data_IF_811538228320
#
_entry.id   IF_811538228320
#
_cell.length_a   1.000
_cell.length_b   1.000
_cell.length_c   1.000
_cell.angle_alpha   90.00
_cell.angle_beta   90.00
_cell.angle_gamma   90.00
#
_symmetry.space_group_name_H-M   'P 1'
#
loop_
_entity.id
_entity.type
_entity.pdbx_description
1 polymer ?
#
# COMPACT_ATOMS: atom_id res chain seq x y z
N UNK A 1 1.85 -32.83 46.66
CA UNK A 1 1.60 -30.67 46.33
C UNK A 1 1.57 -29.71 47.02
N UNK A 2 1.97 -28.80 46.88
CA UNK A 2 2.38 -27.36 47.26
C UNK A 2 3.09 -27.41 48.36
N UNK A 3 4.26 -26.40 48.61
CA UNK A 3 4.50 -24.79 47.83
C UNK A 3 6.28 -24.78 48.75
N UNK A 4 7.16 -23.78 48.26
CA UNK A 4 6.70 -22.48 47.40
C UNK A 4 8.02 -22.01 47.75
N UNK A 5 8.36 -20.64 46.83
CA UNK A 5 9.85 -20.06 46.48
C UNK A 5 9.87 -19.49 47.70
N UNK A 6 11.26 -19.53 47.62
CA UNK A 6 12.53 -18.36 48.63
C UNK A 6 13.11 -17.19 47.61
N UNK A 7 12.57 -16.38 48.37
CA UNK A 7 14.05 -15.09 48.70
C UNK A 7 14.12 -14.17 47.68
N UNK A 8 13.65 -12.82 48.24
CA UNK A 8 14.86 -11.82 48.23
C UNK A 8 14.17 -10.72 46.63
N UNK A 9 13.82 -9.52 46.58
CA UNK A 9 14.36 -8.59 47.56
C UNK A 9 15.39 -7.58 46.60
N UNK A 10 15.14 -6.42 45.98
CA UNK A 10 15.29 -5.22 45.64
C UNK A 10 15.00 -3.95 45.61
N UNK A 11 14.15 -3.14 46.09
CA UNK A 11 14.26 -2.02 46.02
C UNK A 11 14.67 -1.06 45.52
N UNK A 12 14.30 0.10 44.19
CA UNK A 12 15.22 0.65 44.14
C UNK A 12 14.26 2.33 43.68
N UNK A 13 13.49 2.99 45.33
CA UNK A 13 13.56 4.14 45.34
C UNK A 13 12.91 4.88 43.98
N UNK A 14 12.08 5.46 44.23
CA UNK A 14 11.20 6.41 43.30
C UNK A 14 10.96 7.75 44.23
N UNK A 15 12.37 8.25 43.84
CA UNK A 15 12.48 9.81 44.21
C UNK A 15 12.44 10.70 43.16
N UNK A 16 10.89 11.31 43.76
CA UNK A 16 10.45 12.98 42.64
C UNK A 16 9.48 13.69 43.37
N UNK A 17 9.74 14.88 43.85
CA UNK A 17 8.84 15.58 45.13
C UNK A 17 8.02 16.24 43.94
N UNK A 18 6.88 16.52 44.59
CA UNK A 18 5.91 17.52 44.30
C UNK A 18 5.81 18.74 43.48
N UNK A 19 4.76 18.83 42.71
CA UNK A 19 3.78 19.85 42.82
C UNK A 19 2.81 20.32 41.69
N UNK A 20 2.02 21.07 42.00
CA UNK A 20 0.57 21.06 40.80
C UNK A 20 1.09 22.43 39.45
N UNK A 21 0.42 21.88 38.41
CA UNK A 21 0.83 23.37 37.89
C UNK A 21 1.35 23.82 36.32
N UNK A 22 0.78 23.02 35.31
CA UNK A 22 1.66 23.39 33.97
C UNK A 22 1.22 22.57 33.44
N UNK A 23 0.47 23.00 32.55
CA UNK A 23 -0.42 22.73 30.71
C UNK A 23 0.85 22.52 30.14
N UNK A 24 1.48 21.73 29.52
CA UNK A 24 2.79 21.74 28.50
C UNK A 24 1.96 22.44 27.38
N UNK A 25 2.26 23.55 26.71
CA UNK A 25 2.23 23.86 25.99
C UNK A 25 2.90 23.52 24.67
N UNK A 26 2.36 22.52 23.74
CA UNK A 26 2.70 22.02 22.67
C UNK A 26 3.03 22.92 21.62
N UNK A 27 4.16 23.42 21.49
CA UNK A 27 4.46 24.28 20.51
C UNK A 27 4.53 23.82 18.96
N UNK A 28 3.46 23.67 18.48
CA UNK A 28 2.84 23.02 16.77
C UNK A 28 2.38 23.28 16.54
N UNK A 29 1.50 24.58 15.47
CA UNK A 29 0.55 25.17 15.11
C UNK A 29 -0.54 23.79 14.73
N UNK A 30 -1.48 24.01 15.26
CA UNK A 30 -2.44 22.98 14.39
C UNK A 30 -2.81 23.34 13.57
N UNK A 31 -2.01 23.27 12.13
CA UNK A 31 -2.61 23.27 10.90
C UNK A 31 -3.67 22.02 10.38
N UNK A 32 -4.60 22.11 10.85
CA UNK A 32 -5.66 20.93 10.52
C UNK A 32 -5.84 21.43 8.68
N UNK A 33 -5.47 21.13 7.90
CA UNK A 33 -5.69 21.16 6.53
C UNK A 33 -7.00 20.64 6.41
N UNK A 34 -8.29 20.72 6.42
CA UNK A 34 -9.52 20.23 5.86
C UNK A 34 -9.81 19.60 4.68
N UNK A 35 -9.24 18.44 4.05
CA UNK A 35 -9.20 17.67 2.95
C UNK A 35 -10.90 17.24 2.75
N UNK A 36 -11.83 17.30 3.89
CA UNK A 36 -13.07 17.03 3.77
C UNK A 36 -13.64 16.59 5.09
N UNK A 37 -14.99 17.14 5.50
CA UNK A 37 -15.65 17.43 6.39
C UNK A 37 -16.06 16.55 7.64
N UNK A 38 -15.10 15.18 7.06
CA UNK A 38 -15.80 14.42 8.61
C UNK A 38 -14.43 14.08 8.62
N UNK A 39 -13.09 13.69 8.18
CA UNK A 39 -12.16 12.89 8.31
C UNK A 39 -10.99 13.46 9.25
N UNK A 40 -10.88 13.37 10.90
CA UNK A 40 -9.42 13.87 11.05
C UNK A 40 -8.21 12.31 11.61
N UNK A 41 -7.69 12.47 10.35
CA UNK A 41 -6.80 11.57 10.55
C UNK A 41 -5.45 11.73 11.26
N UNK A 42 -5.09 11.12 12.44
CA UNK A 42 -3.77 11.82 13.17
C UNK A 42 -2.32 11.58 12.14
N UNK A 43 -1.55 12.47 12.23
CA UNK A 43 -0.25 12.12 11.05
C UNK A 43 0.47 11.01 11.45
N UNK A 44 0.48 10.90 12.51
CA UNK A 44 1.29 9.21 12.70
C UNK A 44 0.69 8.19 12.04
N UNK A 45 -0.39 8.27 11.17
CA UNK A 45 -1.07 7.03 10.77
C UNK A 45 -1.11 7.08 9.34
N UNK A 46 -0.60 8.11 8.49
CA UNK A 46 -1.01 8.63 7.24
C UNK A 46 0.18 7.98 6.45
N UNK A 47 0.94 7.14 6.40
CA UNK A 47 1.38 6.33 5.89
C UNK A 47 1.54 5.57 4.73
N UNK A 48 -0.01 5.03 4.43
CA UNK A 48 -0.99 4.51 3.93
C UNK A 48 -1.48 4.82 3.14
N UNK A 49 -2.27 5.71 3.04
CA UNK A 49 -3.34 6.14 2.33
C UNK A 49 -3.42 5.74 0.56
N UNK A 50 -3.13 4.71 0.02
CA UNK A 50 -3.13 4.69 -1.00
C UNK A 50 -4.56 4.95 -1.83
N UNK A 51 -4.28 5.35 -3.06
CA UNK A 51 -5.67 6.14 -3.80
C UNK A 51 -5.72 4.79 -4.53
N UNK A 52 -7.38 3.83 -4.40
CA UNK A 52 -7.87 3.20 -5.31
C UNK A 52 -8.31 3.18 -6.10
N UNK A 53 -7.84 3.21 -7.96
CA UNK A 53 -8.61 3.98 -8.48
C UNK A 53 -9.17 2.07 -9.48
N UNK A 54 -10.33 2.42 -9.51
CA UNK A 54 -10.76 1.64 -10.35
C UNK A 54 -10.92 1.72 -12.15
N UNK A 55 -9.28 1.24 -13.00
CA UNK A 55 -9.28 1.52 -14.05
C UNK A 55 -10.05 0.44 -15.73
N UNK A 56 -10.55 1.34 -16.09
CA UNK A 56 -11.55 1.13 -17.70
C UNK A 56 -10.30 0.70 -18.44
N UNK A 57 -9.74 -1.12 -18.67
CA UNK A 57 -9.08 -1.16 -19.91
C UNK A 57 -9.90 -1.80 -21.02
N UNK A 58 -10.10 -1.18 -22.18
CA UNK A 58 -10.41 -1.59 -23.47
C UNK A 58 -10.56 -2.69 -23.98
N UNK A 59 -8.70 -3.74 -23.98
CA UNK A 59 -8.30 -4.53 -24.19
C UNK A 59 -8.65 -5.60 -23.11
N UNK A 60 -8.88 -5.25 -22.16
CA UNK A 60 -8.95 -6.65 -21.10
C UNK A 60 -11.11 -6.12 -20.77
N UNK A 61 -11.59 -6.39 -21.66
CA UNK A 61 -13.28 -6.16 -20.89
C UNK A 61 -13.92 -6.98 -19.57
N UNK A 62 -12.86 -8.58 -19.74
CA UNK A 62 -13.64 -9.26 -18.93
C UNK A 62 -12.75 -8.84 -17.21
N UNK A 63 -11.98 -8.29 -17.38
CA UNK A 63 -11.25 -8.03 -16.19
C UNK A 63 -11.53 -6.23 -15.55
N UNK A 64 -11.56 -6.46 -14.32
CA UNK A 64 -11.63 -5.21 -13.59
C UNK A 64 -10.15 -4.99 -12.60
N UNK A 65 -9.95 -3.73 -12.94
CA UNK A 65 -8.47 -3.69 -12.76
C UNK A 65 -8.64 -2.20 -11.23
N UNK A 66 -8.23 -2.72 -9.66
CA UNK A 66 -7.94 -1.96 -9.04
C UNK A 66 -6.46 -1.64 -8.71
N UNK A 67 -6.06 -0.12 -9.05
CA UNK A 67 -5.11 -0.02 -8.59
C UNK A 67 -4.91 0.51 -7.65
N UNK A 68 -3.80 0.61 -6.45
CA UNK A 68 -3.28 0.59 -5.50
C UNK A 68 -2.08 1.31 -5.56
N UNK A 69 -1.77 2.62 -5.05
CA UNK A 69 -0.41 3.32 -4.86
C UNK A 69 0.40 2.66 -3.75
N UNK A 70 1.27 2.20 -3.39
CA UNK A 70 2.14 1.84 -2.08
C UNK A 70 2.92 2.50 -1.76
N UNK A 71 3.52 3.43 -2.86
CA UNK A 71 4.95 4.15 -2.54
C UNK A 71 4.54 5.36 -4.16
N UNK A 72 5.82 5.84 -4.00
CA UNK A 72 6.10 6.92 -5.10
C UNK A 72 6.40 6.21 -6.54
N UNK A 73 6.98 5.19 -6.11
CA UNK A 73 6.97 4.62 -7.50
C UNK A 73 6.64 2.79 -7.53
N UNK A 74 6.14 2.32 -6.30
CA UNK A 74 5.57 1.52 -6.41
C UNK A 74 3.92 1.26 -6.51
N UNK A 75 3.19 0.36 -6.98
CA UNK A 75 1.92 0.00 -6.92
C UNK A 75 1.73 -1.77 -7.21
N UNK A 76 0.53 -1.15 -6.46
CA UNK A 76 -0.24 -2.90 -6.69
C UNK A 76 -1.28 -2.66 -7.27
N UNK A 77 -1.81 -3.71 -8.01
CA UNK A 77 -2.81 -4.17 -9.30
C UNK A 77 -3.37 -5.15 -8.64
N UNK A 78 -4.70 -5.27 -8.62
CA UNK A 78 -5.88 -6.11 -7.44
C UNK A 78 -6.53 -6.64 -9.18
N UNK A 79 -6.52 -7.32 -10.03
CA UNK A 79 -7.46 -8.18 -10.68
C UNK A 79 -8.33 -8.78 -10.61
N UNK A 80 -9.63 -8.74 -10.73
CA UNK A 80 -11.03 -9.78 -10.44
C UNK A 80 -12.06 -9.60 -11.61
N UNK A 81 -11.73 -11.05 -11.82
CA UNK A 81 -12.44 -11.61 -13.37
C UNK A 81 -13.92 -10.90 -13.23
N UNK A 82 -14.90 -10.27 -13.91
CA UNK A 82 -16.27 -9.83 -14.07
C UNK A 82 -17.06 -11.14 -14.37
N UNK A 83 -18.25 -11.40 -13.57
CA UNK A 83 -18.91 -12.56 -13.39
C UNK A 83 -19.48 -12.80 -14.83
N UNK A 84 -19.77 -11.98 -15.75
CA UNK A 84 -20.33 -12.42 -17.15
C UNK A 84 -19.38 -12.17 -17.51
N UNK A 85 -18.46 -13.10 -18.29
CA UNK A 85 -17.53 -13.12 -19.07
C UNK A 85 -17.75 -14.68 -20.01
N UNK A 86 -17.21 -14.02 -21.52
CA UNK A 86 -16.85 -15.02 -22.82
C UNK A 86 -15.24 -15.47 -22.60
N UNK A 87 -14.25 -16.39 -21.97
CA UNK A 87 -13.16 -16.61 -22.06
C UNK A 87 -12.55 -15.24 -21.24
N UNK A 88 -11.11 -15.76 -21.53
CA UNK A 88 -9.83 -14.32 -21.18
C UNK A 88 -9.36 -14.56 -19.96
N UNK A 89 -9.46 -16.19 -19.33
CA UNK A 89 -8.58 -16.26 -17.92
C UNK A 89 -7.64 -16.51 -18.33
N UNK A 90 -6.82 -16.44 -19.51
CA UNK A 90 -5.33 -16.76 -19.07
C UNK A 90 -4.95 -15.26 -19.39
N UNK A 91 -5.43 -13.66 -19.65
CA UNK A 91 -5.57 -12.94 -20.40
C UNK A 91 -4.40 -12.18 -19.25
N UNK A 92 -4.52 -12.21 -17.67
CA UNK A 92 -4.65 -11.98 -16.29
C UNK A 92 -3.15 -11.37 -16.32
N UNK A 93 -1.65 -12.25 -16.42
CA UNK A 93 -0.63 -11.42 -16.82
C UNK A 93 -0.60 -10.49 -17.94
N UNK A 94 -0.91 -10.46 -19.21
CA UNK A 94 -0.84 -9.70 -20.08
C UNK A 94 -1.85 -8.27 -19.97
N UNK A 95 -3.23 -8.19 -19.07
CA UNK A 95 -3.70 -6.99 -18.38
C UNK A 95 -2.22 -6.62 -17.65
N UNK A 96 -1.97 -7.02 -16.36
CA UNK A 96 -0.99 -6.63 -15.42
C UNK A 96 -0.24 -5.52 -16.58
N UNK A 97 0.44 -6.66 -17.39
CA UNK A 97 1.29 -5.57 -18.57
C UNK A 97 1.13 -4.61 -18.48
N UNK A 98 0.49 -4.62 -19.43
CA UNK A 98 0.01 -3.40 -20.16
C UNK A 98 -0.40 -2.30 -19.42
N UNK A 99 -1.19 -2.73 -17.87
CA UNK A 99 -1.81 -1.33 -17.33
C UNK A 99 -0.03 -0.87 -16.50
N UNK A 100 1.04 -1.94 -16.22
CA UNK A 100 2.25 -1.50 -15.93
C UNK A 100 2.82 -0.61 -17.15
N UNK A 101 2.72 -0.83 -18.21
CA UNK A 101 3.33 0.08 -18.99
C UNK A 101 2.17 1.55 -19.80
N UNK A 102 1.19 1.53 -19.16
CA UNK A 102 0.28 2.23 -19.21
C UNK A 102 0.68 3.90 -18.14
N UNK A 103 1.13 3.00 -16.69
CA UNK A 103 1.42 3.72 -16.04
C UNK A 103 3.00 4.10 -16.09
N UNK A 104 3.51 3.35 -16.73
CA UNK A 104 5.18 3.62 -16.68
C UNK A 104 4.84 5.31 -17.87
N UNK A 105 4.10 5.07 -18.61
CA UNK A 105 3.80 5.96 -20.05
C UNK A 105 3.28 7.31 -19.00
N UNK A 106 2.31 7.15 -18.44
CA UNK A 106 1.38 8.42 -17.77
C UNK A 106 2.36 8.66 -16.84
N UNK A 107 3.16 8.54 -15.99
CA UNK A 107 4.05 8.81 -15.18
C UNK A 107 5.51 9.29 -15.79
N UNK A 108 5.63 8.91 -16.64
CA UNK A 108 6.74 9.67 -17.55
C UNK A 108 8.23 8.56 -16.59
N UNK A 109 8.00 7.50 -16.87
CA UNK A 109 9.46 6.28 -15.83
C UNK A 109 9.71 6.03 -16.98
N UNK A 110 11.14 5.98 -16.88
CA UNK A 110 11.81 4.84 -18.12
C UNK A 110 11.47 3.50 -18.34
N UNK A 111 10.97 2.59 -17.42
CA UNK A 111 10.84 1.24 -17.07
C UNK A 111 9.97 0.59 -16.30
N UNK A 112 9.57 -0.35 -16.13
CA UNK A 112 8.95 -0.68 -14.79
C UNK A 112 9.84 -2.13 -14.41
N UNK A 113 8.97 -2.56 -13.07
CA UNK A 113 10.06 -3.95 -12.79
C UNK A 113 8.89 -4.69 -12.13
N UNK A 114 8.63 -5.64 -12.71
CA UNK A 114 7.00 -6.51 -12.09
C UNK A 114 7.93 -7.49 -10.79
N UNK A 115 7.37 -7.22 -9.34
CA UNK A 115 8.01 -7.77 -8.70
C UNK A 115 7.17 -8.87 -7.86
N UNK A 116 5.92 -8.92 -7.65
CA UNK A 116 5.47 -9.62 -7.81
C UNK A 116 4.07 -10.60 -8.65
N UNK A 117 3.81 -11.71 -8.39
CA UNK A 117 2.46 -11.72 -9.43
C UNK A 117 2.15 -12.97 -9.10
N UNK A 118 0.75 -13.44 -8.66
CA UNK A 118 -0.01 -14.46 -8.36
C UNK A 118 -1.25 -14.22 -8.81
N UNK A 119 -1.82 -15.57 -9.23
CA UNK A 119 -3.01 -15.82 -9.84
C UNK A 119 -3.87 -16.87 -8.73
N UNK A 120 -5.00 -16.48 -9.03
CA UNK A 120 -6.12 -17.04 -8.19
C UNK A 120 -7.61 -17.83 -8.29
N UNK A 121 -7.97 -18.12 -7.64
CA UNK A 121 -9.66 -18.15 -7.68
C UNK A 121 -10.33 -17.96 -6.04
N UNK A 122 -10.65 -16.79 -6.18
CA UNK A 122 -11.70 -16.05 -4.80
C UNK A 122 -12.85 -17.04 -4.77
N UNK A 123 -13.28 -17.70 -4.12
CA UNK A 123 -14.95 -18.55 -3.38
C UNK A 123 -14.85 -17.28 -2.43
N UNK A 124 -16.56 -16.74 -3.41
CA UNK A 124 -17.53 -15.90 -2.73
C UNK A 124 -18.86 -16.65 -2.46
N UNK A 125 -19.35 -15.77 -1.70
CA UNK A 125 -20.92 -16.45 -1.43
C UNK A 125 -21.71 -16.77 -3.04
N UNK A 126 -21.36 -15.71 -3.96
CA UNK A 126 -22.30 -16.16 -5.03
C UNK A 126 -21.20 -16.93 -6.11
N UNK A 127 -20.33 -17.72 -5.80
CA UNK A 127 -19.33 -18.02 -6.29
C UNK A 127 -18.07 -17.86 -6.58
N UNK A 128 -17.47 -19.37 -7.48
CA UNK A 128 -15.59 -18.60 -7.57
C UNK A 128 -15.17 -17.76 -8.59
N UNK A 129 -14.66 -16.51 -8.42
CA UNK A 129 -13.54 -15.87 -9.87
C UNK A 129 -12.84 -16.26 -9.71
N UNK A 130 -12.32 -16.01 -10.87
CA UNK A 130 -10.47 -15.41 -11.18
C UNK A 130 -9.77 -13.89 -10.37
N UNK A 131 -9.29 -14.28 -9.42
CA UNK A 131 -8.26 -13.17 -9.53
C UNK A 131 -6.86 -13.29 -9.58
N UNK A 132 -6.40 -11.98 -9.76
CA UNK A 132 -5.05 -11.94 -10.21
C UNK A 132 -4.17 -11.01 -9.43
N UNK A 133 -2.87 -10.80 -9.00
CA UNK A 133 -2.63 -9.68 -7.82
C UNK A 133 -1.15 -9.26 -8.38
N UNK A 134 -0.62 -8.57 -8.90
CA UNK A 134 0.11 -8.11 -9.48
C UNK A 134 1.18 -6.79 -8.87
N UNK A 135 2.54 -6.88 -8.25
CA UNK A 135 3.24 -5.79 -8.15
C UNK A 135 4.28 -5.19 -8.66
N UNK A 136 4.05 -3.86 -9.03
CA UNK A 136 5.18 -2.98 -10.02
C UNK A 136 5.87 -2.24 -9.08
N UNK A 137 7.36 -2.25 -9.60
CA UNK A 137 7.98 -0.67 -9.01
C UNK A 137 8.30 -0.06 -10.64
N UNK A 138 8.20 1.26 -11.05
CA UNK A 138 8.45 1.92 -11.76
C UNK A 138 9.70 2.79 -11.77
N UNK A 139 10.78 2.16 -12.22
CA UNK A 139 12.22 2.67 -12.97
C UNK A 139 12.42 3.76 -13.49
N UNK A 140 12.90 4.70 -12.98
CA UNK A 140 13.27 5.94 -13.50
C UNK A 140 14.28 5.60 -15.05
N UNK A 141 14.34 6.27 -16.18
CA UNK A 141 15.01 6.49 -17.00
C UNK A 141 16.26 6.15 -15.99
N UNK A 142 17.25 5.42 -16.28
CA UNK A 142 18.68 5.29 -16.03
C UNK A 142 19.67 6.56 -16.56
N UNK A 143 19.62 7.83 -15.64
CA UNK A 143 20.17 8.86 -16.45
C UNK A 143 21.42 8.84 -16.75
N UNK A 144 21.72 9.76 -17.61
CA UNK A 144 22.88 9.16 -18.33
C UNK A 144 24.05 9.53 -17.56
N UNK A 145 24.27 8.67 -16.52
CA UNK A 145 25.72 8.52 -15.36
C UNK A 145 26.45 8.03 -15.84
N UNK A 146 26.35 7.03 -17.20
CA UNK A 146 27.62 6.26 -17.71
C UNK A 146 28.41 7.07 -18.53
N UNK A 147 27.91 8.48 -18.80
CA UNK A 147 28.76 8.90 -19.63
C UNK A 147 29.72 9.80 -19.47
N UNK A 148 29.90 9.68 -17.60
CA UNK A 148 31.15 10.47 -16.66
C UNK A 148 32.10 9.66 -16.41
N UNK A 149 32.48 8.26 -16.91
CA UNK A 149 33.01 7.33 -16.72
C UNK A 149 34.19 7.04 -17.24
N UNK A 150 34.68 8.05 -18.27
CA UNK A 150 36.18 7.73 -19.09
C UNK A 150 36.35 9.19 -19.37
#
# INVERSE_FOLDING_TARGET
MMRGAALLAAAAILAGCSSPGGKPKLLIPDKSINLTSTLKVPLSGVLALGAIYVVYDPLAPNWEIDESRLAEDTFRLSLRMKRYHTGGAGESMQVVRRRAEQLQRELGYGGYQLMEYSEGIDSQTLGARRVAEGMIRLVGRPAADSFLQN
#
